data_IF_451566672776
#
_entry.id   IF_451566672776
#
_cell.length_a   1.000
_cell.length_b   1.000
_cell.length_c   1.000
_cell.angle_alpha   90.00
_cell.angle_beta   90.00
_cell.angle_gamma   90.00
#
_symmetry.space_group_name_H-M   'P 1'
#
loop_
_entity.id
_entity.type
_entity.pdbx_description
1 polymer ?
#
# COMPACT_ATOMS: atom_id res chain seq x y z
N UNK A 1 -24.37 -24.87 62.78
CA UNK A 1 -24.16 -23.32 61.92
C UNK A 1 -23.44 -23.09 61.16
N UNK A 2 -23.04 -23.37 59.85
CA UNK A 2 -21.87 -23.59 59.01
C UNK A 2 -21.83 -23.72 57.52
N UNK A 3 -23.29 -23.39 56.69
CA UNK A 3 -23.94 -23.10 55.65
C UNK A 3 -24.10 -21.88 54.88
N UNK A 4 -23.94 -20.43 55.17
CA UNK A 4 -24.07 -19.06 54.65
C UNK A 4 -22.54 -19.01 54.47
N UNK A 5 -21.42 -19.14 55.17
CA UNK A 5 -19.87 -18.70 54.80
C UNK A 5 -19.70 -19.40 53.24
N UNK A 6 -20.00 -20.22 53.44
CA UNK A 6 -19.12 -21.02 52.01
C UNK A 6 -19.62 -20.24 51.11
N UNK A 7 -20.89 -20.23 51.00
CA UNK A 7 -21.98 -19.57 49.62
C UNK A 7 -21.49 -18.30 48.76
N UNK A 8 -20.75 -17.50 50.14
CA UNK A 8 -20.29 -15.43 49.47
C UNK A 8 -18.82 -15.75 48.69
N UNK A 9 -17.88 -16.48 49.55
CA UNK A 9 -17.01 -17.03 48.02
C UNK A 9 -16.83 -17.06 47.18
N UNK A 10 -17.87 -18.37 46.95
CA UNK A 10 -17.83 -18.83 45.43
C UNK A 10 -18.73 -18.12 44.85
N UNK A 11 -19.34 -16.82 45.11
CA UNK A 11 -20.30 -15.77 44.78
C UNK A 11 -19.09 -14.81 43.86
N UNK A 12 -18.30 -14.09 45.49
CA UNK A 12 -17.51 -13.23 44.77
C UNK A 12 -16.23 -13.59 43.68
N UNK A 13 -15.91 -14.79 43.95
CA UNK A 13 -15.01 -16.00 42.95
C UNK A 13 -15.67 -16.02 41.80
N UNK A 14 -16.98 -15.82 41.26
CA UNK A 14 -17.84 -16.27 40.20
C UNK A 14 -17.97 -14.00 39.87
N UNK A 15 -17.88 -13.77 40.52
CA UNK A 15 -17.90 -12.51 40.16
C UNK A 15 -16.43 -11.82 39.47
N UNK A 16 -15.22 -12.14 40.55
CA UNK A 16 -13.97 -11.81 39.89
C UNK A 16 -13.36 -12.64 38.49
N UNK A 17 -13.64 -13.82 38.50
CA UNK A 17 -13.39 -14.44 37.49
C UNK A 17 -14.27 -14.19 35.95
N UNK A 18 -15.85 -13.52 36.50
CA UNK A 18 -16.36 -12.83 35.22
C UNK A 18 -15.65 -11.70 34.82
N UNK A 19 -15.45 -10.74 35.54
CA UNK A 19 -14.65 -9.77 35.49
C UNK A 19 -13.34 -9.51 34.69
N UNK A 20 -12.85 -10.83 35.18
CA UNK A 20 -11.27 -11.38 34.80
C UNK A 20 -11.65 -11.52 33.10
N UNK A 21 -12.41 -12.34 32.90
CA UNK A 21 -12.82 -12.79 31.75
C UNK A 21 -13.55 -11.48 30.62
N UNK A 22 -14.20 -10.63 30.88
CA UNK A 22 -14.69 -9.25 30.69
C UNK A 22 -13.20 -8.94 30.11
N UNK A 23 -12.42 -8.69 31.10
CA UNK A 23 -11.06 -7.83 30.36
C UNK A 23 -10.18 -8.52 29.57
N UNK A 24 -10.49 -9.93 29.83
CA UNK A 24 -9.02 -10.60 28.60
C UNK A 24 -10.22 -10.68 27.34
N UNK A 25 -11.66 -9.81 27.42
CA UNK A 25 -11.96 -10.47 25.73
C UNK A 25 -12.45 -8.93 25.25
N UNK A 26 -11.50 -7.64 25.38
CA UNK A 26 -11.64 -6.26 24.99
C UNK A 26 -10.04 -6.29 24.28
N UNK A 27 -10.06 -7.11 23.41
CA UNK A 27 -8.58 -6.85 22.39
C UNK A 27 -8.69 -7.65 21.39
N UNK A 28 -9.76 -7.83 21.14
CA UNK A 28 -9.94 -8.41 19.53
C UNK A 28 -10.91 -7.54 18.97
N UNK A 29 -10.47 -6.49 18.06
CA UNK A 29 -11.57 -6.13 16.88
C UNK A 29 -11.89 -7.20 15.84
N UNK A 30 -12.91 -7.37 16.11
CA UNK A 30 -13.98 -7.94 15.12
C UNK A 30 -13.59 -7.72 13.77
N UNK A 31 -13.70 -8.06 13.06
CA UNK A 31 -13.21 -7.94 11.32
C UNK A 31 -14.37 -6.96 10.78
N UNK A 32 -15.22 -7.74 11.76
CA UNK A 32 -17.27 -7.08 11.15
C UNK A 32 -17.24 -5.94 11.78
N UNK A 33 -16.21 -5.18 12.68
CA UNK A 33 -16.41 -3.86 13.85
C UNK A 33 -15.27 -2.61 12.77
N UNK A 34 -14.39 -3.08 12.42
CA UNK A 34 -13.19 -2.78 11.29
C UNK A 34 -13.95 -2.24 9.78
N UNK A 35 -14.42 -3.50 9.66
CA UNK A 35 -15.60 -3.34 8.18
C UNK A 35 -16.81 -2.43 8.61
N UNK A 36 -16.90 -1.37 9.86
CA UNK A 36 -18.00 -0.50 9.83
C UNK A 36 -17.62 0.74 9.52
N UNK A 37 -16.19 1.05 9.45
CA UNK A 37 -15.83 2.55 9.40
C UNK A 37 -15.17 2.80 8.08
N UNK A 38 -14.45 1.48 7.34
CA UNK A 38 -13.85 1.60 6.25
C UNK A 38 -14.48 2.31 4.75
N UNK A 39 -15.87 2.94 5.27
CA UNK A 39 -16.99 4.34 4.36
C UNK A 39 -17.21 5.01 5.30
N UNK A 40 -16.40 5.88 6.08
CA UNK A 40 -16.34 7.34 6.79
C UNK A 40 -16.01 8.44 5.73
N UNK A 41 -17.01 8.72 5.10
CA UNK A 41 -16.77 10.03 4.27
C UNK A 41 -15.87 10.77 4.74
N UNK A 42 -15.24 11.08 6.21
CA UNK A 42 -13.85 11.60 6.18
C UNK A 42 -12.44 10.89 6.59
N UNK A 43 -12.60 9.56 5.70
CA UNK A 43 -11.46 8.78 5.52
C UNK A 43 -11.08 8.80 3.66
N UNK A 44 -11.97 9.30 3.14
CA UNK A 44 -12.22 9.47 1.47
C UNK A 44 -10.82 9.98 1.08
N UNK A 45 -10.41 11.29 1.73
CA UNK A 45 -8.82 12.41 1.41
C UNK A 45 -8.18 11.15 1.56
N UNK A 46 -8.21 10.74 2.59
CA UNK A 46 -7.01 9.86 3.15
C UNK A 46 -6.44 9.22 1.79
N UNK A 47 -8.18 8.30 1.58
CA UNK A 47 -7.89 7.43 0.81
C UNK A 47 -7.02 7.80 -0.67
N UNK A 48 -7.42 8.84 -0.89
CA UNK A 48 -6.96 9.98 -2.32
C UNK A 48 -5.49 9.98 -1.70
N UNK A 49 -5.19 10.34 -1.05
CA UNK A 49 -3.36 10.86 -1.01
C UNK A 49 -2.67 9.82 -1.01
N UNK A 50 -3.18 8.80 -0.36
CA UNK A 50 -2.46 7.52 -0.46
C UNK A 50 -2.62 6.71 -1.97
N UNK A 51 -3.73 6.89 -2.06
CA UNK A 51 -3.86 6.27 -3.70
C UNK A 51 -3.09 7.01 -4.64
N UNK A 52 -2.98 8.32 -4.99
CA UNK A 52 -2.21 9.07 -5.57
C UNK A 52 -0.62 9.05 -5.26
N UNK A 53 -0.32 8.75 -3.77
CA UNK A 53 0.99 8.75 -3.75
C UNK A 53 1.85 7.47 -4.39
N UNK A 54 0.91 6.53 -3.98
CA UNK A 54 1.35 4.56 -4.07
C UNK A 54 1.28 4.44 -5.82
N UNK A 55 0.39 4.89 -6.42
CA UNK A 55 0.01 5.06 -8.10
C UNK A 55 0.97 6.04 -8.67
N UNK A 56 1.73 7.17 -8.27
CA UNK A 56 2.59 8.83 -8.75
C UNK A 56 4.10 7.37 -8.51
N UNK A 57 4.11 7.00 -7.59
CA UNK A 57 5.21 6.18 -7.14
C UNK A 57 5.20 5.10 -7.85
N UNK A 58 4.69 4.36 -8.03
CA UNK A 58 4.63 3.15 -8.73
C UNK A 58 4.67 3.21 -10.51
N UNK A 59 3.92 4.20 -10.78
CA UNK A 59 4.04 4.94 -12.16
C UNK A 59 5.45 5.22 -12.97
N UNK A 60 6.14 6.22 -11.57
CA UNK A 60 7.95 7.03 -11.77
C UNK A 60 8.21 5.60 -11.58
N UNK A 61 8.41 4.53 -11.09
CA UNK A 61 9.25 3.45 -10.95
C UNK A 61 9.46 2.56 -12.26
N UNK A 62 7.75 2.67 -12.83
CA UNK A 62 7.85 1.41 -14.07
C UNK A 62 8.06 2.56 -15.42
N UNK A 63 8.58 3.93 -15.04
CA UNK A 63 9.16 4.90 -16.37
C UNK A 63 10.12 4.85 -16.83
N UNK A 64 10.72 4.15 -14.92
CA UNK A 64 12.36 4.47 -14.93
C UNK A 64 12.88 3.45 -15.60
N UNK A 65 12.08 2.01 -15.12
CA UNK A 65 12.30 0.79 -15.59
C UNK A 65 12.66 0.88 -17.05
N UNK A 66 11.82 1.20 -17.68
CA UNK A 66 11.82 1.34 -19.53
C UNK A 66 12.71 2.37 -19.89
N UNK A 67 13.43 2.96 -19.20
CA UNK A 67 15.08 3.55 -19.98
C UNK A 67 15.68 2.85 -20.58
N UNK A 68 16.45 3.79 -22.08
CA UNK A 68 17.11 2.95 -22.90
C UNK A 68 18.46 2.48 -21.88
N UNK A 69 18.66 2.96 -20.50
CA UNK A 69 20.17 2.27 -20.39
C UNK A 69 19.67 1.02 -19.25
N UNK A 70 18.60 0.24 -19.32
CA UNK A 70 18.23 -1.05 -18.69
C UNK A 70 18.02 -1.46 -19.57
N UNK A 71 18.50 -2.58 -19.35
CA UNK A 71 18.20 -4.56 -20.44
C UNK A 71 17.43 -5.11 -19.24
N UNK A 72 16.56 -5.33 -19.95
CA UNK A 72 15.44 -6.43 -19.56
C UNK A 72 15.72 -7.72 -20.03
N UNK A 73 15.64 -7.80 -21.75
CA UNK A 73 16.55 -8.53 -22.24
C UNK A 73 17.38 -9.20 -22.64
N UNK A 74 18.13 -9.99 -22.33
CA UNK A 74 19.80 -9.87 -22.55
C UNK A 74 19.63 -10.88 -23.85
N UNK A 75 18.99 -11.27 -24.20
CA UNK A 75 19.08 -12.39 -25.64
C UNK A 75 18.02 -11.97 -26.96
N UNK A 76 17.20 -10.82 -26.75
CA UNK A 76 16.35 -10.15 -28.02
C UNK A 76 17.04 -9.00 -28.13
N UNK A 77 17.49 -8.26 -26.92
CA UNK A 77 17.75 -6.65 -26.85
C UNK A 77 18.88 -6.64 -26.17
N UNK A 78 19.98 -7.25 -26.61
CA UNK A 78 20.93 -6.59 -25.63
C UNK A 78 21.65 -5.71 -25.63
N UNK A 79 21.30 -4.49 -26.72
CA UNK A 79 21.42 -3.24 -26.70
C UNK A 79 20.53 -2.05 -26.97
N UNK A 80 19.78 -1.56 -25.82
CA UNK A 80 18.51 -1.15 -25.99
C UNK A 80 18.95 0.49 -26.47
N UNK A 81 20.15 1.08 -26.40
CA UNK A 81 20.32 2.48 -26.48
C UNK A 81 20.45 2.39 -27.80
N UNK A 82 20.44 1.70 -28.81
CA UNK A 82 20.63 1.50 -30.34
C UNK A 82 19.30 2.08 -31.25
N UNK A 83 18.19 1.82 -30.59
CA UNK A 83 16.93 2.06 -30.83
C UNK A 83 16.39 3.48 -30.57
N UNK A 84 17.48 4.36 -30.04
CA UNK A 84 17.13 5.81 -29.73
C UNK A 84 18.16 6.65 -30.98
N UNK A 85 16.82 6.97 -31.65
CA UNK A 85 17.02 7.67 -32.94
C UNK A 85 17.77 9.17 -32.54
N UNK A 86 19.27 9.35 -33.25
CA UNK A 86 18.91 10.93 -33.46
C UNK A 86 17.96 12.07 -33.66
N UNK A 87 18.36 13.02 -32.18
CA UNK A 87 17.42 14.01 -32.15
C UNK A 87 16.04 13.74 -31.52
N UNK A 88 15.88 12.50 -30.76
CA UNK A 88 14.91 12.04 -30.09
C UNK A 88 14.97 12.59 -28.83
N UNK A 89 14.08 12.78 -28.03
CA UNK A 89 14.21 13.07 -26.36
C UNK A 89 14.04 11.77 -25.27
N UNK A 90 15.34 11.62 -24.65
CA UNK A 90 14.94 10.55 -23.75
C UNK A 90 14.47 10.97 -22.44
N UNK A 91 14.90 12.41 -22.15
CA UNK A 91 14.62 13.00 -20.81
C UNK A 91 13.00 12.84 -20.75
N UNK A 92 12.75 13.06 -19.94
CA UNK A 92 11.08 12.86 -19.34
C UNK A 92 10.82 14.76 -19.80
N UNK A 93 11.18 15.68 -19.67
CA UNK A 93 10.38 16.60 -20.04
C UNK A 93 11.81 17.04 -20.71
N UNK A 94 11.26 18.38 -22.14
CA UNK A 94 12.77 19.39 -22.60
C UNK A 94 11.45 20.62 -22.60
N UNK A 95 12.21 21.57 -21.87
CA UNK A 95 11.62 22.72 -20.96
C UNK A 95 11.35 23.73 -22.42
N UNK A 96 13.00 24.11 -23.02
CA UNK A 96 12.97 25.01 -24.20
C UNK A 96 13.79 24.20 -25.53
N UNK A 97 13.65 22.87 -25.57
CA UNK A 97 14.33 22.07 -26.69
C UNK A 97 13.13 21.69 -27.40
N UNK A 98 13.02 21.87 -28.56
CA UNK A 98 12.63 20.76 -29.69
C UNK A 98 13.46 20.25 -30.00
N UNK A 99 12.72 18.70 -30.17
CA UNK A 99 13.41 17.50 -30.97
C UNK A 99 13.03 16.94 -32.18
N UNK A 100 13.25 17.05 -33.47
CA UNK A 100 12.88 16.74 -34.41
C UNK A 100 11.86 15.72 -34.41
N UNK A 101 12.68 14.58 -34.04
CA UNK A 101 12.05 13.14 -33.97
C UNK A 101 11.53 13.09 -32.42
N UNK A 102 10.82 14.14 -31.95
CA UNK A 102 10.15 13.60 -30.43
C UNK A 102 10.52 13.41 -29.40
N UNK A 103 9.36 12.71 -28.40
CA UNK A 103 9.94 11.90 -27.16
C UNK A 103 10.30 10.41 -27.73
N UNK A 104 11.26 9.89 -26.83
CA UNK A 104 11.72 8.31 -27.01
C UNK A 104 10.39 7.68 -26.41
N UNK A 105 10.13 6.47 -26.79
CA UNK A 105 9.35 5.15 -26.30
C UNK A 105 9.74 4.21 -26.57
N UNK A 106 9.83 3.41 -25.62
CA UNK A 106 10.56 2.14 -25.48
C UNK A 106 9.25 1.05 -26.08
N UNK A 107 9.79 0.19 -27.63
CA UNK A 107 8.56 -0.54 -28.09
C UNK A 107 8.66 -1.87 -27.53
N UNK A 108 9.89 -2.07 -27.13
CA UNK A 108 10.48 -3.69 -26.53
C UNK A 108 11.39 -3.67 -25.57
N UNK A 109 11.20 -4.53 -23.98
CA UNK A 109 11.47 -4.72 -23.56
C UNK A 109 13.08 -5.94 -23.42
#
# INVERSE_FOLDING_TARGET
MRFKFQNKEERDSRRTISSLSKLASNHTMSFRAAMKHWYDPAAIPIYVVIGTAMGGATWYLSRLARGPDIVWDRHNNPQPWNDVKQGQNTKMMAVNQEFPNGSYKRDKL
#
